data_IF_667905311009
#
_entry.id   IF_667905311009
#
_cell.length_a   1.000
_cell.length_b   1.000
_cell.length_c   1.000
_cell.angle_alpha   90.00
_cell.angle_beta   90.00
_cell.angle_gamma   90.00
#
_symmetry.space_group_name_H-M   'P 1'
#
loop_
_entity.id
_entity.type
_entity.pdbx_description
1 polymer ?
#
# COMPACT_ATOMS: atom_id res chain seq x y z
N UNK A 1 -21.85 21.01 -5.35
CA UNK A 1 -21.00 20.17 -5.24
C UNK A 1 -20.32 19.74 -3.78
N UNK A 2 -20.47 18.75 -2.62
CA UNK A 2 -20.40 18.65 -1.60
C UNK A 2 -18.83 18.90 -1.36
N UNK A 3 -18.38 19.94 -0.45
CA UNK A 3 -16.81 20.79 0.00
C UNK A 3 -15.83 19.57 -0.14
N UNK A 4 -17.09 18.59 0.93
CA UNK A 4 -16.26 17.47 1.83
C UNK A 4 -16.12 16.33 0.70
N UNK A 5 -16.86 16.62 -0.41
CA UNK A 5 -16.40 15.19 -1.16
C UNK A 5 -15.21 15.32 -2.24
N UNK A 6 -15.02 16.91 -2.39
CA UNK A 6 -13.59 17.30 -3.66
C UNK A 6 -12.58 16.91 -2.36
N UNK A 7 -13.07 17.57 -1.01
CA UNK A 7 -11.44 17.39 -0.59
C UNK A 7 -11.04 15.95 -0.03
N UNK A 8 -12.02 15.07 -0.12
CA UNK A 8 -11.60 13.62 0.11
C UNK A 8 -10.74 13.33 -1.39
N UNK A 9 -11.03 13.50 -2.66
CA UNK A 9 -10.99 13.47 -3.74
C UNK A 9 -8.95 14.26 -3.88
N UNK A 10 -9.24 15.47 -3.58
CA UNK A 10 -7.99 15.96 -3.62
C UNK A 10 -6.69 15.31 -2.69
N UNK A 11 -7.27 14.64 -1.35
CA UNK A 11 -6.93 13.63 -0.47
C UNK A 11 -6.42 12.14 -1.20
N UNK A 12 -7.20 11.97 -1.79
CA UNK A 12 -6.80 10.45 -2.38
C UNK A 12 -5.93 10.64 -3.66
N UNK A 13 -6.01 11.64 -4.27
CA UNK A 13 -5.10 11.86 -5.53
C UNK A 13 -3.45 12.01 -4.98
N UNK A 14 -3.63 12.96 -3.82
CA UNK A 14 -2.37 12.66 -3.17
C UNK A 14 -1.46 11.35 -3.07
N UNK A 15 -2.11 10.64 -2.38
CA UNK A 15 -2.18 9.24 -1.92
C UNK A 15 -1.74 8.30 -3.31
N UNK A 16 -2.77 8.73 -4.01
CA UNK A 16 -2.24 8.06 -5.69
C UNK A 16 -0.87 8.54 -6.26
N UNK A 17 -1.02 9.55 -6.26
CA UNK A 17 0.40 10.50 -7.39
C UNK A 17 1.83 9.80 -6.35
N UNK A 18 2.03 9.29 -5.15
CA UNK A 18 3.09 9.37 -4.54
C UNK A 18 2.79 7.76 -4.55
N UNK A 19 2.04 6.98 -4.89
CA UNK A 19 1.93 4.90 -5.14
C UNK A 19 2.39 5.34 -6.65
N UNK A 20 2.19 6.13 -7.17
CA UNK A 20 2.53 6.40 -9.20
C UNK A 20 3.96 6.00 -9.24
N UNK A 21 4.49 7.34 -8.83
CA UNK A 21 5.60 7.76 -8.43
C UNK A 21 6.46 6.77 -8.06
N UNK A 22 6.20 6.07 -6.77
CA UNK A 22 7.26 5.08 -6.71
C UNK A 22 6.48 3.64 -7.31
N UNK A 23 5.57 3.48 -8.15
CA UNK A 23 5.82 2.41 -8.87
C UNK A 23 6.69 2.72 -10.70
N UNK A 24 6.39 3.90 -10.70
CA UNK A 24 7.62 4.25 -11.79
C UNK A 24 9.02 3.72 -11.76
N UNK A 25 9.71 4.08 -10.36
CA UNK A 25 10.44 4.27 -9.27
C UNK A 25 10.82 2.31 -9.49
N UNK A 26 9.91 1.43 -9.14
CA UNK A 26 10.47 0.07 -9.00
C UNK A 26 10.20 -0.57 -10.08
N UNK A 27 9.63 -0.09 -11.46
CA UNK A 27 9.97 -0.18 -12.86
C UNK A 27 11.58 0.19 -13.51
N UNK A 28 12.14 1.00 -13.25
CA UNK A 28 13.29 1.74 -13.50
C UNK A 28 14.03 1.14 -12.83
N UNK A 29 14.16 0.47 -11.47
CA UNK A 29 15.18 -0.11 -10.48
C UNK A 29 15.50 -1.60 -11.33
N UNK A 30 13.99 -2.13 -11.88
CA UNK A 30 14.36 -3.85 -12.59
C UNK A 30 14.42 -3.19 -14.33
N UNK A 31 14.60 -2.29 -15.02
CA UNK A 31 14.93 -2.89 -16.05
C UNK A 31 16.10 -1.46 -16.58
N UNK A 32 16.19 -0.06 -16.13
CA UNK A 32 17.13 0.47 -16.43
C UNK A 32 18.36 1.10 -15.16
N UNK A 33 17.70 0.80 -14.46
CA UNK A 33 18.70 1.41 -12.95
C UNK A 33 20.33 0.74 -12.84
N UNK A 34 21.33 1.77 -13.05
CA UNK A 34 22.73 1.06 -12.78
C UNK A 34 22.51 0.01 -11.55
N UNK A 35 23.39 -0.54 -11.37
CA UNK A 35 23.39 -1.24 -9.64
C UNK A 35 24.25 -0.41 -8.55
N UNK A 36 24.52 0.27 -8.83
CA UNK A 36 25.28 1.39 -7.97
C UNK A 36 24.09 2.71 -7.18
N UNK A 37 22.88 2.55 -8.01
CA UNK A 37 22.03 3.23 -7.94
C UNK A 37 20.57 2.54 -6.43
N UNK A 38 20.86 1.35 -6.12
CA UNK A 38 20.43 0.82 -5.29
C UNK A 38 20.10 1.34 -3.74
N UNK A 39 21.19 1.98 -3.34
CA UNK A 39 20.69 2.38 -1.86
C UNK A 39 20.07 3.84 -2.49
N UNK A 40 20.02 4.80 -3.04
CA UNK A 40 19.68 5.62 -3.05
C UNK A 40 17.90 5.47 -3.79
N UNK A 41 17.64 4.66 -4.57
CA UNK A 41 16.54 4.06 -4.75
C UNK A 41 15.85 4.05 -3.63
N UNK A 42 16.25 2.91 -2.75
CA UNK A 42 15.86 2.08 -1.72
C UNK A 42 14.88 3.11 -0.69
N UNK A 43 16.10 3.99 -0.36
CA UNK A 43 15.62 5.46 0.09
C UNK A 43 14.46 6.61 -0.08
N UNK A 44 14.60 6.58 -1.49
CA UNK A 44 13.55 7.34 -2.63
C UNK A 44 11.91 6.67 -2.43
N UNK A 45 11.88 5.33 -2.16
CA UNK A 45 11.09 4.54 -2.08
C UNK A 45 10.42 4.27 -0.88
N UNK A 46 11.41 3.96 0.31
CA UNK A 46 11.03 4.30 1.58
C UNK A 46 10.48 5.49 2.07
N UNK A 47 10.88 6.27 1.42
CA UNK A 47 9.61 7.94 1.33
C UNK A 47 8.55 8.01 0.96
N UNK A 48 8.45 7.85 -0.14
CA UNK A 48 7.26 7.46 -0.85
C UNK A 48 6.10 6.49 -0.08
N UNK A 49 6.64 5.70 0.26
CA UNK A 49 5.44 4.80 0.47
C UNK A 49 5.55 5.08 2.32
N UNK A 50 6.29 6.13 3.17
CA UNK A 50 6.14 6.41 4.05
C UNK A 50 5.22 7.47 4.32
N UNK A 51 5.67 8.34 3.31
CA UNK A 51 4.12 9.73 3.08
C UNK A 51 2.92 9.29 2.86
N UNK A 52 3.03 8.15 1.43
CA UNK A 52 1.86 7.79 0.99
C UNK A 52 0.78 6.94 2.28
N UNK A 53 1.76 6.48 3.31
CA UNK A 53 1.29 5.49 4.38
C UNK A 53 0.32 6.59 5.55
N UNK A 54 1.45 7.46 5.63
CA UNK A 54 0.79 8.51 6.93
C UNK A 54 -0.22 9.63 6.57
N UNK A 55 -0.25 9.88 5.05
CA UNK A 55 -1.63 10.39 4.36
C UNK A 55 -2.99 9.33 4.51
N UNK A 56 -2.87 7.97 4.25
CA UNK A 56 -3.51 6.80 4.29
C UNK A 56 -4.35 6.63 5.76
N UNK A 57 -3.39 7.35 6.80
CA UNK A 57 -4.24 6.76 7.95
C UNK A 57 -3.95 8.24 8.97
N UNK A 58 -4.32 9.51 8.06
CA UNK A 58 -3.96 10.22 8.85
C UNK A 58 -5.52 10.87 9.18
N UNK A 59 -5.58 11.35 10.69
CA UNK A 59 -6.74 11.75 11.82
C UNK A 59 -7.41 12.61 10.99
N UNK A 60 -7.18 13.03 9.95
CA UNK A 60 -8.05 14.33 9.07
C UNK A 60 -8.68 13.52 7.41
N UNK A 61 -8.08 12.38 7.46
CA UNK A 61 -8.96 11.47 6.40
C UNK A 61 -10.17 10.59 7.28
N UNK A 62 -9.74 10.41 8.15
CA UNK A 62 -10.91 9.39 9.16
C UNK A 62 -11.56 10.05 9.65
N UNK A 63 -11.94 12.08 9.87
CA UNK A 63 -12.48 12.49 10.23
C UNK A 63 -13.57 12.57 8.90
N UNK A 64 -12.94 12.73 7.72
CA UNK A 64 -13.68 13.79 6.82
C UNK A 64 -14.48 12.19 6.42
N UNK A 65 -13.85 11.00 6.50
CA UNK A 65 -14.84 9.35 6.14
C UNK A 65 -16.20 9.65 7.20
N UNK A 66 -15.77 10.02 8.25
CA UNK A 66 -16.71 9.40 9.15
C UNK A 66 -17.66 10.80 9.07
N UNK A 67 -17.84 11.79 8.57
CA UNK A 67 -18.54 12.74 8.47
C UNK A 67 -19.43 13.03 6.76
N UNK A 68 -18.37 11.82 6.10
CA UNK A 68 -18.96 11.73 4.58
C UNK A 68 -19.92 10.29 4.35
N UNK A 69 -19.92 9.19 5.47
CA UNK A 69 -20.44 8.00 5.82
C UNK A 69 -21.95 8.96 6.33
N UNK A 70 -21.68 9.48 6.96
CA UNK A 70 -23.33 10.09 7.47
C UNK A 70 -24.16 10.80 6.81
N UNK A 71 -23.47 11.11 5.69
CA UNK A 71 -24.14 12.08 4.43
C UNK A 71 -24.78 10.91 3.57
N UNK A 72 -23.45 9.96 3.42
CA UNK A 72 -24.18 9.09 1.84
C UNK A 72 -25.02 8.00 2.17
N UNK A 73 -25.78 8.27 3.36
CA UNK A 73 -27.14 7.63 3.39
C UNK A 73 -28.37 7.81 2.86
N UNK A 74 -27.87 9.05 1.86
CA UNK A 74 -28.89 10.12 1.21
C UNK A 74 -28.68 9.83 -0.14
N UNK A 75 -27.38 9.23 -0.66
CA UNK A 75 -27.11 9.04 -1.83
C UNK A 75 -27.56 7.62 -2.82
N UNK A 76 -27.27 7.24 -3.29
CA UNK A 76 -27.83 6.60 -4.11
C UNK A 76 -26.36 5.48 -4.01
N UNK A 77 -27.18 4.12 -3.31
CA UNK A 77 -26.01 3.32 -3.02
C UNK A 77 -24.65 3.04 -4.34
N UNK A 78 -25.47 2.98 -5.59
CA UNK A 78 -24.62 2.78 -6.86
C UNK A 78 -23.95 4.18 -7.19
N UNK A 79 -23.88 4.71 -7.06
CA UNK A 79 -23.42 6.01 -7.35
C UNK A 79 -21.65 6.12 -7.18
N UNK A 80 -20.68 6.86 -8.22
CA UNK A 80 -19.49 7.22 -7.66
C UNK A 80 -19.17 7.18 -6.19
N UNK A 81 -19.92 8.53 -6.09
CA UNK A 81 -19.72 9.30 -4.53
C UNK A 81 -19.78 8.05 -3.28
N UNK A 82 -20.52 7.32 -3.22
CA UNK A 82 -21.10 6.26 -2.52
C UNK A 82 -20.17 5.16 -2.45
N UNK A 83 -19.89 5.09 -3.48
CA UNK A 83 -19.08 3.93 -3.64
C UNK A 83 -17.53 4.33 -3.41
N UNK A 84 -16.69 5.44 -3.54
CA UNK A 84 -16.03 6.32 -2.98
C UNK A 84 -15.52 6.04 -1.67
N UNK A 85 -16.79 6.76 -1.40
CA UNK A 85 -16.83 6.81 0.08
C UNK A 85 -16.64 5.59 1.55
N UNK A 86 -17.91 4.14 0.33
CA UNK A 86 -17.26 2.96 1.38
C UNK A 86 -16.10 2.21 0.76
N UNK A 87 -15.57 1.99 -0.04
CA UNK A 87 -14.36 1.54 -0.54
C UNK A 87 -13.04 2.44 0.53
N UNK A 88 -13.07 3.67 0.62
CA UNK A 88 -11.78 4.85 0.98
C UNK A 88 -12.22 4.10 2.47
N UNK A 89 -13.17 4.04 3.21
CA UNK A 89 -13.40 4.03 4.82
C UNK A 89 -13.25 2.40 5.11
N UNK A 90 -13.11 1.37 4.04
CA UNK A 90 -12.20 0.34 4.73
C UNK A 90 -10.99 0.03 4.27
N UNK A 91 -10.70 0.59 3.18
CA UNK A 91 -9.24 0.80 3.15
C UNK A 91 -8.99 1.52 4.44
N UNK A 92 -9.18 2.72 4.75
CA UNK A 92 -8.20 3.28 5.70
C UNK A 92 -8.52 2.95 7.26
N UNK A 93 -9.80 1.74 7.68
CA UNK A 93 -9.43 1.62 8.55
C UNK A 93 -8.44 -0.22 8.93
N UNK A 94 -8.56 -0.91 7.55
CA UNK A 94 -7.79 -1.59 7.05
C UNK A 94 -6.28 -1.13 7.56
N UNK A 95 -5.80 0.11 7.13
CA UNK A 95 -4.46 0.49 7.12
C UNK A 95 -4.02 0.95 8.44
N UNK A 96 -5.27 1.86 8.80
CA UNK A 96 -5.00 2.12 10.40
C UNK A 96 -4.61 0.75 11.91
N UNK A 97 -5.67 -0.39 11.42
CA UNK A 97 -5.85 -1.82 12.31
C UNK A 97 -4.49 -2.49 12.11
N UNK A 98 -3.68 -2.02 10.99
CA UNK A 98 -2.66 -2.74 10.80
C UNK A 98 -1.19 -2.63 11.51
N UNK A 99 -0.69 -2.90 12.76
CA UNK A 99 0.32 -2.95 13.36
C UNK A 99 2.09 -2.84 12.44
N UNK A 100 2.30 -1.58 12.78
CA UNK A 100 3.93 -1.33 11.95
C UNK A 100 4.41 -2.27 12.22
N UNK A 101 4.26 -3.04 14.11
CA UNK A 101 5.68 -4.28 13.83
C UNK A 101 5.20 -5.65 12.25
N UNK A 102 3.87 -5.08 12.50
CA UNK A 102 3.48 -6.60 11.01
C UNK A 102 4.08 -6.03 10.05
N UNK A 103 4.07 -4.54 9.66
CA UNK A 103 4.29 -3.96 8.38
C UNK A 103 5.93 -4.35 7.95
N UNK A 104 6.69 -3.76 9.01
CA UNK A 104 8.06 -4.75 9.37
C UNK A 104 8.56 -5.84 9.15
N UNK A 105 7.37 -6.59 10.24
CA UNK A 105 7.81 -8.03 9.63
C UNK A 105 7.37 -8.60 8.13
N UNK A 106 6.50 -8.32 7.48
CA UNK A 106 5.94 -8.62 6.10
C UNK A 106 7.26 -7.76 4.95
N UNK A 107 7.70 -6.66 5.19
CA UNK A 107 8.43 -6.25 4.57
C UNK A 107 10.02 -7.36 4.74
N UNK A 108 10.45 -7.59 5.78
CA UNK A 108 11.75 -8.06 5.67
C UNK A 108 11.59 -9.26 5.24
N UNK A 109 10.46 -10.42 6.07
CA UNK A 109 10.48 -11.40 5.04
C UNK A 109 10.57 -11.70 3.47
N UNK A 110 9.36 -10.43 3.10
CA UNK A 110 9.18 -10.36 1.42
C UNK A 110 10.33 -10.25 0.93
N UNK A 111 11.37 -9.30 2.00
CA UNK A 111 12.72 -8.65 1.20
C UNK A 111 13.54 -9.95 1.10
N UNK A 112 14.09 -10.82 1.87
CA UNK A 112 14.56 -12.01 1.79
C UNK A 112 13.70 -13.05 1.24
N UNK A 113 12.63 -13.31 0.16
CA UNK A 113 11.72 -14.39 0.02
C UNK A 113 12.42 -13.68 -1.22
N UNK A 114 12.26 -12.34 -1.71
CA UNK A 114 12.60 -12.41 -3.25
C UNK A 114 13.91 -12.71 -3.67
N UNK A 115 14.96 -12.48 -2.81
CA UNK A 115 16.28 -13.02 -3.47
C UNK A 115 16.49 -14.58 -3.00
N UNK A 116 16.01 -15.29 -2.19
CA UNK A 116 15.57 -16.59 -2.27
C UNK A 116 15.01 -17.12 -3.68
N UNK A 117 13.64 -16.62 -3.81
CA UNK A 117 12.85 -16.46 -5.41
C UNK A 117 13.69 -16.69 -6.59
N UNK A 118 14.41 -15.18 -6.45
CA UNK A 118 15.22 -15.33 -7.78
C UNK A 118 16.59 -16.41 -7.72
N UNK A 119 16.99 -16.85 -7.22
CA UNK A 119 17.91 -17.86 -6.75
C UNK A 119 17.31 -19.66 -7.20
N UNK A 120 15.97 -19.40 -6.84
CA UNK A 120 15.06 -20.37 -6.55
C UNK A 120 15.17 -20.80 -8.22
N UNK A 121 14.28 -19.99 -8.50
CA UNK A 121 14.14 -19.55 -9.77
C UNK A 121 15.14 -19.93 -11.14
N UNK A 122 16.22 -19.05 -10.91
CA UNK A 122 17.76 -19.76 -11.70
C UNK A 122 17.73 -20.79 -11.64
N UNK A 123 17.93 -21.94 -10.54
CA UNK A 123 18.24 -23.27 -10.48
C UNK A 123 17.08 -24.18 -10.70
N UNK A 124 15.38 -23.81 -10.75
CA UNK A 124 14.47 -24.53 -11.20
C UNK A 124 14.53 -25.11 -9.65
N UNK A 125 15.10 -24.98 -8.34
CA UNK A 125 14.67 -25.13 -7.20
C UNK A 125 13.98 -24.99 -6.42
N UNK A 126 12.77 -25.12 -5.95
CA UNK A 126 11.29 -24.73 -5.29
C UNK A 126 11.69 -25.10 -4.06
N UNK A 127 12.86 -25.92 -3.40
CA UNK A 127 12.68 -25.76 -2.20
C UNK A 127 13.29 -25.30 -1.44
N UNK A 128 14.25 -24.33 -2.24
CA UNK A 128 14.91 -22.94 -1.68
C UNK A 128 14.25 -22.12 -1.29
N UNK A 129 13.02 -21.78 -2.07
CA UNK A 129 11.67 -20.91 -2.09
C UNK A 129 10.69 -21.01 -0.70
N UNK A 130 10.15 -23.02 -1.07
CA UNK A 130 9.63 -23.22 0.03
C UNK A 130 9.02 -22.38 1.45
N UNK A 131 10.22 -22.35 2.16
CA UNK A 131 10.26 -22.09 3.74
C UNK A 131 9.48 -20.40 3.77
N UNK A 132 9.94 -19.99 2.86
CA UNK A 132 10.01 -18.32 2.37
C UNK A 132 8.57 -18.10 2.13
N UNK A 133 7.80 -19.09 1.38
CA UNK A 133 6.62 -19.04 0.55
C UNK A 133 5.49 -19.59 1.85
N UNK A 134 6.08 -20.43 2.71
CA UNK A 134 5.42 -20.80 3.96
C UNK A 134 5.15 -19.74 4.70
N UNK A 135 6.15 -18.63 5.15
CA UNK A 135 6.32 -17.97 6.23
C UNK A 135 5.25 -17.20 5.43
N UNK A 136 5.02 -16.21 4.25
CA UNK A 136 4.83 -15.22 3.40
C UNK A 136 3.17 -15.70 3.66
N UNK A 137 2.36 -17.34 3.13
CA UNK A 137 1.21 -17.21 3.40
C UNK A 137 0.64 -16.86 4.83
N UNK A 138 1.49 -17.66 5.96
CA UNK A 138 1.36 -17.22 7.54
C UNK A 138 1.28 -15.75 7.49
N UNK A 139 1.78 -15.18 7.33
CA UNK A 139 1.85 -13.59 7.31
C UNK A 139 0.10 -13.00 6.56
N UNK A 140 -0.06 -13.43 5.14
CA UNK A 140 -0.71 -12.94 4.78
C UNK A 140 -2.30 -13.50 5.61
N UNK A 141 -2.48 -14.99 6.17
CA UNK A 141 -3.52 -15.36 7.16
C UNK A 141 -3.86 -14.28 8.31
N UNK A 142 -2.41 -13.98 8.75
CA UNK A 142 -2.32 -12.65 9.93
C UNK A 142 -3.15 -11.49 9.74
N UNK A 143 -2.72 -11.04 8.03
CA UNK A 143 -3.59 -9.82 7.97
C UNK A 143 -4.81 -9.62 7.76
N UNK A 144 -5.57 -8.62 8.56
CA UNK A 144 -6.82 -8.22 8.89
C UNK A 144 -7.60 -7.62 7.59
#
# INVERSE_FOLDING_TARGET
MNHRFEQLKTLLAEIADLGKAAAVLGWDQQVNMPPGGAEARGQQLALLSRLAHERATSPELGKLLEALQAEAVNLDPDSDEARLIKVTARDYEKAVRVPATFVAERAEVTTRAFQAWAEARRQANFALFQPHLEKIIELTHRYI
#
